data_IF_528490849568
#
_entry.id   IF_528490849568
#
_cell.length_a   1.000
_cell.length_b   1.000
_cell.length_c   1.000
_cell.angle_alpha   90.00
_cell.angle_beta   90.00
_cell.angle_gamma   90.00
#
_symmetry.space_group_name_H-M   'P 1'
#
loop_
_entity.id
_entity.type
_entity.pdbx_description
1 polymer ?
#
# COMPACT_ATOMS: atom_id res chain seq x y z
N UNK A 1 -10.91 -14.71 -14.88
CA UNK A 1 -10.25 -15.00 -13.79
C UNK A 1 -8.92 -13.97 -13.91
N UNK A 2 -8.08 -13.12 -13.41
CA UNK A 2 -7.66 -12.11 -13.71
C UNK A 2 -6.17 -12.81 -13.20
N UNK A 3 -5.30 -12.79 -14.70
CA UNK A 3 -3.70 -13.70 -14.51
C UNK A 3 -3.29 -12.45 -14.42
N UNK A 4 -2.81 -11.82 -12.91
CA UNK A 4 -1.53 -10.89 -12.79
C UNK A 4 -0.25 -11.77 -12.69
N UNK A 5 -0.03 -12.05 -14.39
CA UNK A 5 1.43 -12.31 -14.37
C UNK A 5 2.31 -11.16 -13.98
N UNK A 6 2.89 -11.05 -12.93
CA UNK A 6 4.09 -10.49 -12.25
C UNK A 6 5.07 -10.25 -13.29
N UNK A 7 5.40 -9.27 -14.35
CA UNK A 7 6.77 -9.75 -14.78
C UNK A 7 7.91 -10.42 -13.73
N UNK A 8 8.53 -11.15 -14.81
CA UNK A 8 9.95 -12.21 -14.46
C UNK A 8 10.84 -10.40 -14.36
N UNK A 9 11.08 -9.87 -13.35
CA UNK A 9 12.36 -8.94 -12.81
C UNK A 9 12.93 -9.97 -13.02
N UNK A 10 14.15 -10.04 -14.24
CA UNK A 10 15.79 -10.57 -14.04
C UNK A 10 15.98 -9.48 -12.45
N UNK A 11 15.80 -9.81 -11.08
CA UNK A 11 16.41 -9.29 -10.28
C UNK A 11 17.91 -8.85 -10.78
N UNK A 12 18.36 -7.69 -9.76
CA UNK A 12 19.78 -7.53 -9.67
C UNK A 12 20.42 -8.49 -8.51
N UNK A 13 20.54 -9.50 -8.48
CA UNK A 13 21.39 -10.21 -7.42
C UNK A 13 22.83 -9.54 -7.01
N UNK A 14 23.16 -8.67 -7.52
CA UNK A 14 24.56 -8.09 -7.23
C UNK A 14 24.50 -6.86 -6.06
N UNK A 15 23.59 -5.96 -6.85
CA UNK A 15 23.18 -4.66 -6.19
C UNK A 15 22.32 -5.18 -4.87
N UNK A 16 20.99 -6.21 -4.92
CA UNK A 16 20.52 -7.27 -3.65
C UNK A 16 21.24 -7.50 -2.46
N UNK A 17 22.88 -7.61 -2.98
CA UNK A 17 23.78 -8.24 -2.14
C UNK A 17 24.79 -7.07 -1.47
N UNK A 18 25.51 -6.22 -2.12
CA UNK A 18 26.01 -4.99 -2.04
C UNK A 18 24.90 -4.42 -0.71
N UNK A 19 23.78 -4.00 -1.03
CA UNK A 19 23.04 -3.25 -0.30
C UNK A 19 22.50 -4.19 1.07
N UNK A 20 22.10 -5.62 1.16
CA UNK A 20 22.11 -6.41 2.39
C UNK A 20 23.63 -6.00 3.12
N UNK A 21 24.48 -6.43 2.75
CA UNK A 21 26.36 -6.27 3.52
C UNK A 21 26.26 -4.34 3.87
N UNK A 22 26.04 -3.29 2.92
CA UNK A 22 26.39 -2.03 3.59
C UNK A 22 24.88 -2.05 5.03
N UNK A 23 23.45 -2.57 4.82
CA UNK A 23 22.89 -2.15 5.33
C UNK A 23 23.18 -3.23 7.46
N UNK A 24 24.14 -4.43 7.10
CA UNK A 24 24.42 -5.18 7.87
C UNK A 24 25.98 -4.14 8.37
N UNK A 25 26.61 -3.59 8.02
CA UNK A 25 27.58 -2.23 8.36
C UNK A 25 27.66 -1.81 9.62
N UNK A 26 25.47 -0.90 8.90
CA UNK A 26 25.21 0.04 9.37
C UNK A 26 24.42 -0.23 10.52
N UNK A 27 23.49 -1.88 10.94
CA UNK A 27 23.08 -1.64 12.10
C UNK A 27 24.14 -2.34 13.11
N UNK A 28 25.74 -2.72 13.03
CA UNK A 28 26.33 -2.78 13.57
C UNK A 28 27.27 -2.03 13.90
N UNK A 29 27.54 -1.50 13.12
CA UNK A 29 27.91 0.52 13.38
C UNK A 29 27.71 1.46 14.40
N UNK A 30 26.13 1.36 14.15
CA UNK A 30 24.53 1.96 14.92
C UNK A 30 24.80 1.43 16.25
N UNK A 31 25.03 0.02 16.43
CA UNK A 31 24.69 -0.88 17.62
C UNK A 31 22.63 -1.03 17.59
N UNK A 32 22.46 -1.01 16.48
CA UNK A 32 20.83 -1.18 16.51
C UNK A 32 20.24 -2.22 17.05
N UNK A 33 19.17 -2.54 17.42
CA UNK A 33 18.25 -3.45 17.88
C UNK A 33 16.80 -3.70 16.55
N UNK A 34 16.99 -4.42 16.94
CA UNK A 34 15.39 -5.20 15.93
C UNK A 34 14.12 -3.68 16.25
N UNK A 35 14.12 -3.66 17.21
CA UNK A 35 12.97 -2.93 17.89
C UNK A 35 13.11 -1.23 17.03
N UNK A 36 14.53 -0.81 16.41
CA UNK A 36 14.77 -0.23 15.68
C UNK A 36 14.67 0.05 14.36
N UNK A 37 14.62 -0.89 13.99
CA UNK A 37 14.31 -1.26 12.33
C UNK A 37 13.45 -1.16 11.78
N UNK A 38 12.46 -0.83 11.20
CA UNK A 38 11.27 -0.76 10.50
C UNK A 38 11.70 -1.16 8.94
N UNK A 39 10.13 -2.00 9.13
CA UNK A 39 10.07 -2.14 7.45
C UNK A 39 8.71 -1.25 7.20
N UNK A 40 8.65 -0.65 6.66
CA UNK A 40 7.17 -0.14 5.80
C UNK A 40 6.74 -0.70 3.74
N UNK A 41 5.19 -0.39 3.65
CA UNK A 41 5.27 -1.32 2.31
C UNK A 41 3.85 -0.80 1.98
N UNK A 42 3.57 -0.14 0.91
CA UNK A 42 2.02 0.24 0.02
C UNK A 42 1.92 -1.10 -0.41
N UNK A 43 0.50 -1.28 0.34
CA UNK A 43 -0.91 -2.30 0.14
C UNK A 43 -1.71 -1.23 -1.34
N UNK A 44 -2.23 -1.49 -2.38
CA UNK A 44 -3.43 -0.95 -2.87
C UNK A 44 -4.76 -1.68 -2.50
N UNK A 45 -5.90 -0.93 -1.29
CA UNK A 45 -7.14 -1.11 -1.42
C UNK A 45 -7.41 -1.15 -2.50
N UNK A 46 -8.94 -1.86 -2.52
CA UNK A 46 -10.06 -1.69 -3.71
C UNK A 46 -11.20 -1.15 -2.45
N UNK A 47 -11.99 -0.43 -2.70
CA UNK A 47 -12.97 -0.03 -1.98
C UNK A 47 -14.69 -0.01 -2.47
N UNK A 48 -14.00 -0.19 -3.91
CA UNK A 48 -15.56 -0.20 -4.72
C UNK A 48 -15.48 -1.70 -5.82
N UNK A 49 -14.73 -2.37 -5.60
CA UNK A 49 -14.76 -3.48 -6.30
C UNK A 49 -15.89 -3.93 -6.11
N UNK A 50 -16.77 -4.38 -7.46
CA UNK A 50 -18.28 -5.46 -7.50
C UNK A 50 -17.35 -6.61 -7.79
N UNK A 51 -17.93 -7.70 -6.54
CA UNK A 51 -17.87 -9.00 -6.85
C UNK A 51 -17.48 -9.68 -8.45
N UNK A 52 -16.48 -10.10 -8.99
CA UNK A 52 -16.56 -10.75 -10.32
C UNK A 52 -18.04 -11.56 -11.13
N UNK A 53 -18.48 -11.97 -9.90
CA UNK A 53 -19.74 -12.95 -10.46
C UNK A 53 -21.25 -12.53 -9.65
N UNK A 54 -21.93 -11.87 -10.37
CA UNK A 54 -23.26 -11.64 -9.71
C UNK A 54 -24.06 -12.85 -10.40
N UNK A 55 -24.35 -13.85 -9.80
CA UNK A 55 -25.14 -14.78 -10.00
C UNK A 55 -26.51 -14.32 -10.40
N UNK A 56 -26.73 -13.53 -11.46
CA UNK A 56 -27.83 -13.05 -12.01
C UNK A 56 -28.88 -13.94 -12.07
N UNK A 57 -29.92 -14.16 -11.47
CA UNK A 57 -31.16 -15.26 -11.82
C UNK A 57 -31.39 -14.80 -13.17
N UNK A 58 -31.54 -15.91 -14.17
CA UNK A 58 -31.63 -15.64 -15.55
C UNK A 58 -32.62 -15.15 -16.32
N UNK A 59 -33.31 -13.88 -15.38
CA UNK A 59 -34.47 -13.67 -16.02
C UNK A 59 -34.58 -11.76 -16.27
N UNK A 60 -33.15 -11.32 -15.99
CA UNK A 60 -32.96 -9.49 -15.84
C UNK A 60 -32.17 -8.95 -16.81
N UNK A 61 -32.83 -8.35 -18.24
CA UNK A 61 -31.93 -7.69 -19.10
C UNK A 61 -30.71 -7.13 -18.64
N UNK A 62 -29.32 -7.75 -19.84
CA UNK A 62 -28.15 -6.89 -19.40
C UNK A 62 -28.32 -5.83 -19.68
N UNK A 63 -27.75 -4.64 -18.78
CA UNK A 63 -27.96 -3.74 -18.96
C UNK A 63 -26.09 -3.07 -19.50
N UNK A 64 -26.19 -2.83 -20.37
CA UNK A 64 -25.05 -2.02 -20.98
C UNK A 64 -23.99 -1.94 -20.37
N UNK A 65 -22.55 -2.38 -20.15
CA UNK A 65 -21.43 -1.99 -19.71
C UNK A 65 -21.13 -1.30 -18.45
N UNK A 66 -21.49 -2.08 -17.45
CA UNK A 66 -21.54 -1.39 -16.15
C UNK A 66 -19.52 -1.43 -15.93
N UNK A 67 -18.84 -0.36 -16.11
CA UNK A 67 -17.22 0.01 -16.02
C UNK A 67 -17.18 -0.14 -14.44
N UNK A 68 -16.59 -1.70 -13.90
CA UNK A 68 -16.06 -1.89 -13.15
C UNK A 68 -15.29 -0.66 -12.15
N UNK A 69 -15.57 -0.22 -11.05
CA UNK A 69 -15.30 1.08 -10.51
C UNK A 69 -14.18 0.43 -9.60
N UNK A 70 -12.72 0.40 -9.83
CA UNK A 70 -11.62 0.57 -10.01
C UNK A 70 -11.05 1.20 -8.91
N UNK A 71 -11.71 1.76 -8.32
CA UNK A 71 -11.32 2.87 -7.15
C UNK A 71 -10.41 2.31 -6.12
N UNK A 72 -9.35 2.89 -6.51
CA UNK A 72 -7.81 2.11 -5.12
C UNK A 72 -7.37 3.14 -4.55
N UNK A 73 -7.49 3.06 -3.45
CA UNK A 73 -6.86 3.36 -1.84
C UNK A 73 -5.25 2.85 -2.06
N UNK A 74 -4.29 3.49 -1.46
CA UNK A 74 -3.32 3.02 -0.96
C UNK A 74 -2.94 3.46 0.32
N UNK A 75 -2.81 2.29 0.98
CA UNK A 75 -2.34 2.27 2.45
C UNK A 75 -0.87 1.78 2.33
N UNK A 76 -0.23 2.95 3.49
CA UNK A 76 0.93 2.55 3.82
C UNK A 76 1.27 1.61 5.45
N UNK A 77 1.88 0.50 5.39
CA UNK A 77 1.90 -0.09 6.35
C UNK A 77 3.29 0.16 7.11
N UNK A 78 3.56 0.37 7.94
CA UNK A 78 4.82 -0.02 8.58
C UNK A 78 4.68 -0.74 10.00
N UNK A 79 6.03 -1.25 10.46
CA UNK A 79 5.95 -2.10 11.80
C UNK A 79 7.61 -2.15 11.79
N UNK A 80 8.31 -2.44 13.38
CA UNK A 80 9.26 -3.00 13.43
C UNK A 80 9.83 -4.17 13.19
N UNK A 81 10.98 -4.63 12.96
CA UNK A 81 11.55 -6.06 12.62
C UNK A 81 11.56 -6.97 14.15
N UNK A 82 11.15 -6.43 15.12
CA UNK A 82 10.66 -7.63 16.35
C UNK A 82 9.25 -6.95 16.56
N UNK A 83 8.42 -6.86 15.48
CA UNK A 83 6.70 -6.75 15.86
C UNK A 83 6.51 -6.32 17.25
N UNK A 84 7.21 -5.31 18.03
CA UNK A 84 6.03 -5.08 19.15
C UNK A 84 6.03 -3.69 19.17
N UNK A 85 5.91 -3.14 18.06
CA UNK A 85 5.49 -1.86 17.63
C UNK A 85 5.29 -1.98 15.93
N UNK A 86 4.06 -1.36 16.08
CA UNK A 86 3.16 -1.02 14.51
C UNK A 86 2.59 0.69 14.18
N UNK A 87 3.50 0.98 13.44
CA UNK A 87 2.43 2.00 12.68
C UNK A 87 1.42 2.32 12.50
N UNK A 88 0.50 3.41 12.82
CA UNK A 88 -0.63 3.45 12.55
C UNK A 88 -0.76 3.53 10.97
N UNK A 89 -2.06 2.81 10.75
CA UNK A 89 -2.08 2.68 9.08
C UNK A 89 -1.85 4.04 8.15
N UNK A 90 -1.44 4.50 7.56
CA UNK A 90 -1.33 5.44 7.15
C UNK A 90 -2.22 5.38 5.37
N UNK A 91 -2.77 6.36 5.09
CA UNK A 91 -3.82 6.57 3.87
C UNK A 91 -3.09 7.42 3.25
N UNK A 92 -2.86 6.69 1.87
CA UNK A 92 -1.28 7.82 0.96
C UNK A 92 -2.42 7.97 0.12
N UNK A 93 -2.43 9.03 -0.40
CA UNK A 93 -3.57 9.95 -1.36
C UNK A 93 -2.71 11.20 -2.46
N UNK A 94 -3.10 11.44 -3.50
CA UNK A 94 -2.87 12.45 -4.55
C UNK A 94 -2.09 13.88 -4.02
N UNK A 95 -3.40 13.98 -3.22
CA UNK A 95 -3.48 15.39 -2.43
C UNK A 95 -3.85 15.40 -1.06
N UNK A 96 -2.80 16.29 0.04
CA UNK A 96 -2.79 16.02 1.21
C UNK A 96 -4.33 16.61 2.09
N UNK A 97 -5.42 16.98 0.77
CA UNK A 97 -6.89 17.50 1.42
C UNK A 97 -7.54 16.95 0.71
N UNK A 98 -8.00 15.78 0.55
CA UNK A 98 -8.98 14.92 -0.71
C UNK A 98 -10.45 15.94 -0.40
N UNK A 99 -10.88 15.78 -1.48
CA UNK A 99 -12.38 16.37 -1.50
C UNK A 99 -13.42 15.42 -0.63
N UNK A 100 -12.98 14.05 -0.40
CA UNK A 100 -13.63 13.17 0.08
C UNK A 100 -13.68 13.53 1.31
N UNK A 101 -12.79 14.10 2.37
CA UNK A 101 -13.00 14.50 3.52
C UNK A 101 -13.07 15.80 4.11
N UNK A 102 -13.58 16.63 2.60
CA UNK A 102 -14.22 17.73 3.07
C UNK A 102 -15.38 17.65 4.56
N UNK A 103 -15.34 18.60 5.79
CA UNK A 103 -16.16 18.63 6.31
C UNK A 103 -15.97 17.05 7.68
N UNK A 104 -14.79 16.07 7.33
CA UNK A 104 -14.66 15.26 7.83
C UNK A 104 -13.77 15.56 8.66
N UNK A 105 -13.70 15.72 10.31
CA UNK A 105 -12.41 15.66 11.56
C UNK A 105 -11.69 13.91 10.99
N UNK A 106 -10.54 14.18 10.16
CA UNK A 106 -9.62 13.62 10.53
C UNK A 106 -9.07 12.99 11.35
N UNK A 107 -8.96 13.86 12.53
CA UNK A 107 -7.87 13.35 14.19
C UNK A 107 -9.33 12.10 14.36
N UNK A 108 -10.02 12.16 14.15
CA UNK A 108 -11.08 11.09 14.53
C UNK A 108 -11.40 10.05 13.73
N UNK A 109 -10.41 9.72 12.66
CA UNK A 109 -10.27 8.41 11.60
C UNK A 109 -9.09 7.53 12.32
N UNK A 110 -9.09 6.40 12.59
CA UNK A 110 -8.81 5.32 13.28
C UNK A 110 -7.29 5.23 12.38
N UNK A 111 -7.11 6.16 11.23
CA UNK A 111 -5.97 6.34 10.14
C UNK A 111 -5.26 7.58 9.65
N UNK A 112 -3.95 8.00 9.42
CA UNK A 112 -3.44 8.89 9.12
C UNK A 112 -3.53 9.28 7.75
N UNK A 113 -3.93 10.52 7.16
CA UNK A 113 -3.88 10.57 5.93
C UNK A 113 -2.51 11.25 5.41
N UNK A 114 -1.97 10.44 4.61
CA UNK A 114 -0.39 11.65 3.78
C UNK A 114 -0.62 11.86 2.37
N UNK A 115 0.06 12.97 1.65
CA UNK A 115 0.41 12.69 0.19
C UNK A 115 1.55 12.32 -0.33
N UNK A 116 2.15 11.89 -1.24
CA UNK A 116 3.02 11.26 -1.63
C UNK A 116 3.91 12.46 -2.54
N UNK A 117 5.03 13.31 -1.73
CA UNK A 117 5.72 14.34 -2.51
C UNK A 117 6.42 13.44 -3.48
N UNK A 118 6.49 13.75 -4.37
CA UNK A 118 6.93 12.81 -5.23
C UNK A 118 8.84 13.40 -4.91
N UNK A 119 9.83 12.69 -4.60
CA UNK A 119 11.17 13.08 -4.30
C UNK A 119 11.61 13.79 -5.54
N UNK A 120 11.72 14.98 -6.31
CA UNK A 120 12.36 14.99 -7.20
C UNK A 120 13.78 14.31 -7.33
N UNK A 121 14.29 13.47 -8.27
CA UNK A 121 15.78 13.11 -8.92
C UNK A 121 15.93 14.12 -9.23
#
# INVERSE_FOLDING_TARGET
QLSIVGGKLSSDIEAGNSFIAELQDLIVKKQLTADQIYNCDETGLFWRALPTKTLVPGNEAVAPSRKKMKDRVTILGCANAFDSHRVKLTLVGKSKQPHCFKNIDKTALPVFTTCIRKALG
#
